data_IF_895489671113
#
_entry.id   IF_895489671113
#
_cell.length_a   1.000
_cell.length_b   1.000
_cell.length_c   1.000
_cell.angle_alpha   90.00
_cell.angle_beta   90.00
_cell.angle_gamma   90.00
#
_symmetry.space_group_name_H-M   'P 1'
#
loop_
_entity.id
_entity.type
_entity.pdbx_description
1 polymer ?
#
# COMPACT_ATOMS: atom_id res chain seq x y z
N UNK A 1 -19.41 23.39 3.37
CA UNK A 1 -18.26 22.45 2.03
C UNK A 1 -17.22 22.45 1.72
N UNK A 2 -16.83 23.53 1.73
CA UNK A 2 -15.13 23.11 1.97
C UNK A 2 -14.54 22.39 2.55
N UNK A 3 -14.51 22.75 3.72
CA UNK A 3 -14.30 21.82 5.26
C UNK A 3 -14.79 20.32 5.11
N UNK A 4 -16.09 20.02 4.36
CA UNK A 4 -15.96 18.70 4.04
C UNK A 4 -15.23 17.89 3.05
N UNK A 5 -15.47 18.68 1.98
CA UNK A 5 -13.97 18.22 0.78
C UNK A 5 -12.70 17.81 1.15
N UNK A 6 -12.16 18.49 2.51
CA UNK A 6 -10.92 18.60 2.36
C UNK A 6 -10.52 17.21 3.48
N UNK A 7 -12.14 17.08 4.65
CA UNK A 7 -11.58 16.14 5.37
C UNK A 7 -12.09 14.37 4.70
N UNK A 8 -12.64 14.60 3.35
CA UNK A 8 -12.91 13.26 2.31
C UNK A 8 -11.36 13.04 1.77
N UNK A 9 -10.96 14.32 1.30
CA UNK A 9 -9.61 13.83 0.57
C UNK A 9 -8.48 13.33 1.70
N UNK A 10 -8.71 14.02 2.57
CA UNK A 10 -7.00 13.87 3.74
C UNK A 10 -7.56 11.99 4.05
N UNK A 11 -8.63 12.18 4.74
CA UNK A 11 -9.39 10.57 5.13
C UNK A 11 -9.30 9.52 3.94
N UNK A 12 -9.37 9.60 2.90
CA UNK A 12 -9.09 8.84 1.79
C UNK A 12 -7.61 8.02 1.35
N UNK A 13 -6.69 9.61 1.47
CA UNK A 13 -5.44 9.23 1.21
C UNK A 13 -4.84 9.04 2.57
N UNK A 14 -5.00 9.18 3.56
CA UNK A 14 -4.84 8.43 4.99
C UNK A 14 -5.35 6.84 4.75
N UNK A 15 -6.02 6.20 4.11
CA UNK A 15 -6.72 5.02 4.39
C UNK A 15 -5.94 4.35 3.37
N UNK A 16 -5.28 4.96 2.22
CA UNK A 16 -5.20 4.03 1.12
C UNK A 16 -3.98 3.98 1.47
N UNK A 17 -3.33 4.96 2.15
CA UNK A 17 -1.50 4.63 2.33
C UNK A 17 -1.49 3.88 3.50
N UNK A 18 -2.52 4.07 4.63
CA UNK A 18 -2.34 2.82 6.05
C UNK A 18 -2.30 1.25 5.76
N UNK A 19 -3.59 1.21 4.85
CA UNK A 19 -4.01 -0.10 3.60
C UNK A 19 -2.71 -0.40 3.10
N UNK A 20 -1.79 0.06 2.28
CA UNK A 20 -0.47 0.07 1.61
C UNK A 20 0.32 -0.48 2.47
N UNK A 21 0.83 0.48 3.26
CA UNK A 21 1.39 0.52 4.56
C UNK A 21 1.44 -0.92 4.84
N UNK A 22 0.10 -1.43 5.59
CA UNK A 22 -0.33 -2.27 6.50
C UNK A 22 0.02 -3.45 5.41
N UNK A 23 -0.34 -3.50 3.96
CA UNK A 23 0.17 -4.75 3.35
C UNK A 23 1.54 -4.72 3.11
N UNK A 24 2.03 -3.98 3.29
CA UNK A 24 3.55 -3.87 2.97
C UNK A 24 4.60 -4.43 4.21
N UNK A 25 3.91 -4.36 5.47
CA UNK A 25 4.36 -4.41 6.59
C UNK A 25 4.15 -6.04 6.76
N UNK A 26 2.84 -6.48 6.21
CA UNK A 26 2.45 -7.99 6.54
C UNK A 26 2.92 -8.91 5.18
N UNK A 27 4.06 -7.89 4.53
CA UNK A 27 4.68 -9.29 3.67
C UNK A 27 3.80 -9.57 2.36
N UNK A 28 3.07 -8.90 2.18
CA UNK A 28 1.96 -8.80 1.56
C UNK A 28 2.75 -8.98 -0.22
N UNK A 29 3.10 -9.65 -0.80
CA UNK A 29 3.80 -9.14 -2.05
C UNK A 29 2.42 -8.89 -2.83
N UNK A 30 3.05 -7.27 -3.77
CA UNK A 30 1.83 -7.16 -4.95
C UNK A 30 1.64 -7.62 -5.88
N UNK A 31 2.02 -8.98 -5.85
CA UNK A 31 1.78 -10.11 -7.03
C UNK A 31 0.83 -11.05 -6.02
N UNK A 32 -0.43 -11.28 -7.41
CA UNK A 32 -1.58 -12.12 -6.93
C UNK A 32 -1.43 -13.16 -6.52
N UNK A 33 -0.20 -13.91 -6.48
CA UNK A 33 0.04 -15.22 -6.07
C UNK A 33 1.96 -14.92 -5.59
N UNK A 34 2.07 -15.06 -4.12
CA UNK A 34 3.71 -15.24 -3.29
C UNK A 34 4.22 -16.49 -4.59
N UNK A 35 4.76 -16.13 -5.47
CA UNK A 35 5.38 -17.41 -6.07
C UNK A 35 7.20 -16.71 -6.25
N UNK A 36 7.91 -17.68 -6.53
CA UNK A 36 9.42 -17.49 -5.93
C UNK A 36 9.97 -16.54 -7.18
N UNK A 37 9.04 -15.38 -8.04
CA UNK A 37 9.17 -14.28 -8.71
C UNK A 37 8.95 -13.21 -8.70
N UNK A 38 8.96 -12.97 -7.13
CA UNK A 38 8.25 -11.78 -6.81
C UNK A 38 9.74 -10.90 -6.82
N UNK A 39 9.49 -9.80 -7.67
CA UNK A 39 11.16 -8.84 -8.13
C UNK A 39 11.73 -7.95 -7.12
N UNK A 40 10.72 -8.27 -5.99
CA UNK A 40 11.47 -7.40 -4.45
C UNK A 40 12.41 -8.23 -4.09
N UNK A 41 13.46 -9.34 -4.44
CA UNK A 41 14.43 -9.91 -4.09
C UNK A 41 15.24 -10.10 -5.20
N UNK A 42 15.77 -8.99 -5.84
CA UNK A 42 16.73 -9.25 -7.03
C UNK A 42 17.35 -8.00 -6.33
N UNK A 43 17.57 -7.49 -4.96
CA UNK A 43 19.12 -6.46 -4.89
C UNK A 43 19.36 -7.47 -3.11
N UNK A 44 20.54 -8.71 -3.62
CA UNK A 44 21.62 -8.83 -2.99
C UNK A 44 22.40 -9.48 -3.64
N UNK A 45 23.76 -9.46 -3.98
CA UNK A 45 24.70 -10.51 -5.06
C UNK A 45 24.58 -11.65 -4.28
#
# INVERSE_FOLDING_TARGET
MEIIITVLIVASAGAILYRNLKRKAQGKCECGSCNSKCPKYEERD
#
